data_IF_612250625237
#
_entry.id   IF_612250625237
#
_cell.length_a   1.000
_cell.length_b   1.000
_cell.length_c   1.000
_cell.angle_alpha   90.00
_cell.angle_beta   90.00
_cell.angle_gamma   90.00
#
_symmetry.space_group_name_H-M   'P 1'
#
loop_
_entity.id
_entity.type
_entity.pdbx_description
1 polymer ?
#
# COMPACT_ATOMS: atom_id res chain seq x y z
N UNK A 1 -13.71 15.78 10.25
CA UNK A 1 -12.81 15.15 10.90
C UNK A 1 -12.72 13.76 9.97
N UNK A 2 -11.30 13.74 9.44
CA UNK A 2 -10.66 12.42 8.21
C UNK A 2 -10.43 11.07 9.64
N UNK A 3 -11.12 9.99 9.16
CA UNK A 3 -11.09 8.78 10.00
C UNK A 3 -9.57 8.69 10.30
N UNK A 4 -9.21 8.23 9.31
CA UNK A 4 -7.59 8.16 9.80
C UNK A 4 -6.77 9.13 10.55
N UNK A 5 -6.78 10.43 10.21
CA UNK A 5 -6.05 11.31 11.44
C UNK A 5 -7.20 11.20 12.98
N UNK A 6 -7.98 10.69 13.20
CA UNK A 6 -8.28 10.10 14.39
C UNK A 6 -7.37 8.98 14.67
N UNK A 7 -7.63 7.61 13.87
CA UNK A 7 -6.51 6.99 14.37
C UNK A 7 -4.78 7.21 14.75
N UNK A 8 -4.80 8.46 13.93
CA UNK A 8 -3.08 8.61 14.12
C UNK A 8 -2.66 9.38 15.38
N UNK A 9 -4.00 10.44 15.84
CA UNK A 9 -4.04 11.27 16.39
C UNK A 9 -4.21 10.97 17.24
N UNK A 10 -5.00 9.48 18.33
CA UNK A 10 -5.54 9.64 19.13
C UNK A 10 -4.80 9.36 20.56
N UNK A 11 -4.96 9.33 21.94
CA UNK A 11 -4.27 8.87 23.32
C UNK A 11 -4.09 7.62 23.37
N UNK A 12 -2.95 7.06 23.60
CA UNK A 12 -2.59 6.16 23.75
C UNK A 12 -1.72 4.99 22.88
N UNK A 13 -0.71 3.93 24.09
CA UNK A 13 0.64 3.01 22.85
C UNK A 13 -0.18 1.81 21.83
N UNK A 14 -1.31 1.52 21.91
CA UNK A 14 -2.39 0.80 20.80
C UNK A 14 -2.89 1.67 19.75
N UNK A 15 -1.67 2.44 18.87
CA UNK A 15 -2.03 3.11 17.23
C UNK A 15 -1.61 2.74 16.31
N UNK A 16 -2.37 1.98 15.54
CA UNK A 16 -1.60 0.90 14.82
C UNK A 16 -1.34 2.07 13.21
N UNK A 17 -1.58 3.61 13.31
CA UNK A 17 -0.96 4.41 12.36
C UNK A 17 -0.15 5.13 13.15
N UNK A 18 0.69 5.17 13.99
CA UNK A 18 1.07 6.32 14.77
C UNK A 18 2.75 6.47 14.42
N UNK A 19 2.93 5.52 13.29
CA UNK A 19 4.81 5.11 12.92
C UNK A 19 4.46 6.00 11.29
N UNK A 20 3.68 6.27 10.88
CA UNK A 20 3.20 7.00 9.36
C UNK A 20 3.58 8.30 9.61
N UNK A 21 4.75 8.52 8.74
CA UNK A 21 5.20 10.18 8.22
C UNK A 21 4.48 9.99 7.17
N UNK A 22 4.03 11.53 6.79
CA UNK A 22 3.53 12.19 5.83
C UNK A 22 4.58 12.30 4.49
N UNK A 23 4.03 12.01 3.23
CA UNK A 23 4.94 12.01 2.43
C UNK A 23 5.62 12.95 1.80
N UNK A 24 6.80 13.20 1.60
CA UNK A 24 7.42 14.96 0.69
C UNK A 24 6.68 14.92 -0.27
N UNK A 25 6.12 16.81 -0.71
CA UNK A 25 5.25 17.02 -1.45
C UNK A 25 6.01 16.35 -3.13
N UNK A 26 7.11 16.15 -3.43
CA UNK A 26 8.56 15.93 -4.41
C UNK A 26 8.02 14.69 -4.85
N UNK A 27 7.28 13.79 -3.94
CA UNK A 27 7.03 12.58 -4.43
C UNK A 27 6.29 12.33 -4.66
N UNK A 28 5.13 12.38 -4.13
CA UNK A 28 3.72 12.72 -4.47
C UNK A 28 3.43 13.15 -5.51
N UNK A 29 4.29 14.44 -6.09
CA UNK A 29 4.31 14.87 -7.39
C UNK A 29 4.99 13.72 -8.73
N UNK A 30 5.70 12.99 -8.02
CA UNK A 30 6.29 11.95 -8.80
C UNK A 30 5.48 11.16 -9.17
N UNK A 31 4.67 10.56 -8.18
CA UNK A 31 3.90 9.10 -8.07
C UNK A 31 2.89 9.99 -9.36
N UNK A 32 1.90 10.77 -9.09
CA UNK A 32 0.58 11.77 -9.63
C UNK A 32 1.34 11.53 -10.85
N UNK A 33 2.73 11.92 -11.43
CA UNK A 33 2.88 12.38 -12.55
C UNK A 33 3.10 10.41 -13.63
N UNK A 34 4.01 10.02 -12.64
CA UNK A 34 4.00 8.59 -13.33
C UNK A 34 2.81 7.93 -13.72
N UNK A 35 1.59 7.91 -12.40
CA UNK A 35 0.56 7.01 -12.83
C UNK A 35 -0.70 8.37 -13.09
N UNK A 36 -1.22 8.65 -13.62
CA UNK A 36 -2.17 9.42 -13.92
C UNK A 36 -3.54 9.12 -13.64
N UNK A 37 -3.53 7.75 -13.78
CA UNK A 37 -4.40 6.92 -13.32
C UNK A 37 -4.59 6.28 -12.06
N UNK A 38 -4.06 6.20 -10.91
CA UNK A 38 -3.94 6.08 -9.82
C UNK A 38 -4.75 6.39 -8.90
N UNK A 39 -6.03 5.99 -8.48
CA UNK A 39 -6.94 5.89 -7.26
C UNK A 39 -6.33 7.44 -6.66
N UNK A 40 -7.43 8.07 -6.04
CA UNK A 40 -6.65 8.97 -5.68
C UNK A 40 -7.16 9.04 -4.06
N UNK A 41 -7.35 8.45 -3.40
CA UNK A 41 -7.46 7.75 -1.90
C UNK A 41 -6.24 7.21 -1.09
N UNK A 42 -5.22 6.88 -2.21
CA UNK A 42 -4.33 6.00 -2.01
C UNK A 42 -3.41 7.51 -1.97
N UNK A 43 -2.75 8.47 -2.55
CA UNK A 43 -2.12 9.37 -2.30
C UNK A 43 -2.62 10.44 -1.47
N UNK A 44 -4.17 10.68 -1.34
CA UNK A 44 -4.60 11.65 -0.06
C UNK A 44 -4.31 10.91 1.01
N UNK A 45 -4.16 9.80 1.02
CA UNK A 45 -3.50 8.83 2.07
C UNK A 45 -1.94 9.27 2.64
N UNK A 46 -0.96 8.98 1.62
CA UNK A 46 0.16 9.15 1.72
C UNK A 46 0.25 11.15 2.18
N UNK A 47 -0.55 11.85 1.64
CA UNK A 47 -0.21 13.38 1.89
C UNK A 47 -0.83 13.23 2.89
N UNK A 48 -2.11 12.79 3.60
CA UNK A 48 -2.73 13.47 5.11
C UNK A 48 -2.09 12.83 6.01
N UNK A 49 -1.70 11.32 5.88
CA UNK A 49 -1.62 9.89 7.18
C UNK A 49 -0.31 9.78 6.93
N UNK A 50 0.46 9.32 6.03
CA UNK A 50 1.62 8.80 5.50
C UNK A 50 2.00 7.67 5.18
N UNK A 51 3.24 6.79 5.43
CA UNK A 51 3.90 5.31 4.95
C UNK A 51 4.74 5.08 6.05
N UNK A 52 4.81 3.87 5.61
CA UNK A 52 5.70 3.43 7.08
C UNK A 52 4.99 2.25 7.96
N UNK A 53 5.00 2.26 9.22
CA UNK A 53 4.53 0.64 9.41
C UNK A 53 3.31 0.41 10.40
N UNK A 54 2.49 0.06 9.96
CA UNK A 54 1.61 0.00 10.55
C UNK A 54 1.41 -1.57 11.77
N UNK A 55 0.71 -1.33 12.51
CA UNK A 55 0.30 -2.15 13.60
C UNK A 55 1.40 -2.81 14.22
N UNK A 56 2.53 -2.51 14.59
CA UNK A 56 3.33 -3.13 15.32
C UNK A 56 4.26 -4.02 14.49
N UNK A 57 4.35 -3.29 13.36
CA UNK A 57 5.17 -4.39 12.62
C UNK A 57 3.90 -5.31 11.82
N UNK A 58 3.07 -5.19 11.74
CA UNK A 58 2.27 -5.91 11.15
C UNK A 58 1.97 -6.02 9.42
N UNK A 59 2.29 -4.72 8.95
CA UNK A 59 2.96 -4.34 7.64
C UNK A 59 3.16 -3.17 7.44
N UNK A 60 3.78 -2.87 6.52
CA UNK A 60 4.78 -1.99 5.91
C UNK A 60 4.44 -1.20 4.58
N UNK A 61 3.91 -0.16 4.76
CA UNK A 61 3.23 1.01 4.04
C UNK A 61 4.62 1.72 3.09
N UNK A 62 4.90 1.92 2.07
CA UNK A 62 5.31 2.17 1.27
C UNK A 62 5.16 3.62 1.16
N UNK A 63 6.35 4.66 0.78
CA UNK A 63 5.93 6.19 0.37
C UNK A 63 5.55 6.53 -1.41
N UNK A 64 5.67 5.56 -2.02
CA UNK A 64 5.10 5.66 -3.22
C UNK A 64 4.79 3.96 -3.55
N UNK A 65 5.15 3.59 -4.77
CA UNK A 65 4.89 2.35 -5.92
C UNK A 65 5.74 1.93 -6.22
N UNK A 66 6.34 0.20 -6.29
CA UNK A 66 7.40 -0.04 -6.86
C UNK A 66 6.94 -1.75 -7.78
N UNK A 67 7.44 -1.27 -8.96
CA UNK A 67 7.02 -2.04 -9.85
C UNK A 67 7.25 -3.52 -9.48
N UNK A 68 6.71 -5.04 -10.03
CA UNK A 68 7.08 -6.09 -9.51
C UNK A 68 8.48 -6.33 -9.95
N UNK A 69 8.85 -5.87 -11.01
CA UNK A 69 10.42 -6.14 -11.45
C UNK A 69 11.48 -5.16 -10.04
N UNK A 70 11.39 -4.73 -9.55
CA UNK A 70 12.24 -3.87 -8.16
C UNK A 70 11.95 -5.01 -7.05
N UNK A 71 11.29 -5.83 -7.32
CA UNK A 71 11.30 -7.00 -5.67
C UNK A 71 11.45 -8.59 -6.27
N UNK A 72 11.32 -9.00 -7.71
CA UNK A 72 11.03 -10.37 -7.88
C UNK A 72 11.82 -10.34 -9.25
N UNK A 73 12.55 -11.67 -9.01
CA UNK A 73 13.22 -11.82 -10.35
C UNK A 73 12.82 -12.04 -11.66
N UNK A 74 13.04 -12.02 -12.84
CA UNK A 74 12.39 -11.70 -14.40
C UNK A 74 11.23 -12.54 -14.56
N UNK A 75 11.07 -13.89 -14.01
CA UNK A 75 10.10 -15.04 -14.32
C UNK A 75 8.59 -14.21 -13.42
N UNK A 76 9.35 -14.11 -12.58
CA UNK A 76 8.20 -14.12 -11.48
C UNK A 76 7.48 -12.34 -11.90
N UNK A 77 8.15 -11.65 -11.71
CA UNK A 77 7.60 -10.12 -12.37
C UNK A 77 6.91 -10.00 -13.76
N UNK A 78 7.55 -11.14 -14.47
CA UNK A 78 6.91 -11.37 -16.00
C UNK A 78 5.76 -11.40 -15.68
N UNK A 79 4.93 -12.55 -15.03
CA UNK A 79 3.61 -12.48 -14.47
C UNK A 79 3.11 -12.00 -13.47
N UNK A 80 3.55 -10.96 -12.89
CA UNK A 80 2.86 -9.51 -12.04
C UNK A 80 3.01 -8.40 -12.95
N UNK A 81 3.02 -8.29 -14.48
CA UNK A 81 2.97 -6.97 -15.34
C UNK A 81 1.86 -6.70 -15.16
N UNK A 82 2.07 -5.02 -14.85
CA UNK A 82 1.29 -4.40 -14.29
C UNK A 82 0.78 -4.07 -12.72
N UNK A 83 0.92 -5.21 -11.65
CA UNK A 83 0.97 -4.88 -10.66
C UNK A 83 2.11 -3.77 -9.53
N UNK A 84 1.88 -3.03 -8.78
CA UNK A 84 2.68 -1.33 -8.45
C UNK A 84 2.22 -2.09 -7.25
N UNK A 85 3.16 -2.34 -6.68
CA UNK A 85 3.59 -2.82 -5.03
C UNK A 85 3.16 -1.32 -3.84
N UNK A 86 2.55 -1.57 -3.08
CA UNK A 86 2.63 -0.67 -1.86
C UNK A 86 2.90 -0.95 -0.73
N UNK A 87 3.00 -2.16 -0.27
CA UNK A 87 3.47 -2.75 1.22
C UNK A 87 3.44 -4.12 1.30
N UNK A 88 3.97 -4.45 1.85
CA UNK A 88 4.08 -5.57 2.48
C UNK A 88 3.93 -6.33 4.09
N UNK A 89 3.99 -7.29 4.03
CA UNK A 89 3.90 -7.57 5.48
C UNK A 89 5.08 -8.23 6.46
N UNK A 90 5.83 -7.82 5.56
CA UNK A 90 7.54 -8.38 6.59
C UNK A 90 7.76 -9.66 6.67
N UNK A 91 6.72 -10.47 6.16
CA UNK A 91 6.71 -11.79 6.03
C UNK A 91 6.88 -12.69 4.87
N UNK A 92 6.77 -12.02 3.72
CA UNK A 92 6.60 -12.04 2.32
C UNK A 92 6.06 -11.84 1.03
N UNK A 93 4.45 -11.32 1.51
CA UNK A 93 3.37 -10.84 1.91
C UNK A 93 3.60 -9.26 0.87
N UNK A 94 3.53 -9.52 -0.66
CA UNK A 94 3.38 -7.89 -0.74
C UNK A 94 2.28 -7.64 -1.64
N UNK A 95 1.98 -6.70 -1.34
CA UNK A 95 0.40 -5.96 -1.70
C UNK A 95 0.50 -5.11 -2.33
N UNK A 96 0.30 -4.87 -3.69
CA UNK A 96 -0.10 -3.89 -4.67
C UNK A 96 -1.64 -3.76 -5.33
N UNK A 97 -1.42 -2.50 -6.27
CA UNK A 97 -2.45 -2.40 -7.33
C UNK A 97 -2.42 -3.32 -8.26
N UNK A 98 -4.14 -3.87 -9.33
CA UNK A 98 -3.48 -4.06 -10.21
C UNK A 98 -4.04 -3.11 -11.22
N UNK A 99 -2.74 -2.08 -11.96
CA UNK A 99 -2.99 -1.08 -12.72
C UNK A 99 -3.56 -1.29 -14.17
N UNK A 100 -3.61 -2.63 -14.70
CA UNK A 100 -4.41 -3.48 -15.93
C UNK A 100 -6.08 -3.42 -15.60
N UNK A 101 -5.94 -3.84 -14.32
CA UNK A 101 -7.61 -4.60 -13.85
C UNK A 101 -8.50 -3.15 -12.87
N UNK A 102 -8.60 -2.02 -13.43
CA UNK A 102 -9.26 -1.34 -12.50
C UNK A 102 -8.68 -1.15 -10.81
N UNK A 103 -7.62 -1.16 -11.01
CA UNK A 103 -6.92 -0.99 -9.57
C UNK A 103 -7.01 -1.56 -8.18
N UNK A 104 -8.18 -2.82 -8.25
CA UNK A 104 -8.06 -3.74 -7.75
C UNK A 104 -6.77 -3.76 -6.97
N UNK A 105 -7.21 -4.14 -5.39
CA UNK A 105 -5.73 -4.44 -4.37
C UNK A 105 -5.84 -6.08 -4.49
N UNK A 106 -4.14 -6.20 -4.63
CA UNK A 106 -3.63 -7.34 -5.12
C UNK A 106 -2.95 -7.76 -3.86
N UNK A 107 -2.84 -9.27 -3.36
CA UNK A 107 -1.42 -9.78 -2.61
C UNK A 107 -0.87 -10.78 -3.45
N UNK A 108 0.69 -10.73 -3.30
CA UNK A 108 1.55 -11.80 -4.14
C UNK A 108 1.89 -12.89 -3.20
N UNK A 109 1.71 -14.22 -3.53
CA UNK A 109 1.85 -15.31 -2.43
C UNK A 109 3.06 -15.33 -2.89
N UNK A 110 3.89 -15.67 -1.92
CA UNK A 110 5.53 -16.10 -1.94
C UNK A 110 5.80 -17.30 -2.48
N UNK A 111 4.82 -18.25 -2.06
CA UNK A 111 5.28 -19.57 -2.69
C UNK A 111 5.42 -19.99 -3.94
N UNK A 112 4.49 -19.06 -4.77
CA UNK A 112 4.01 -19.58 -6.51
C UNK A 112 4.21 -17.80 -7.02
N UNK A 113 4.59 -17.26 -6.41
CA UNK A 113 4.44 -15.81 -7.08
C UNK A 113 3.18 -15.22 -7.57
N UNK A 114 2.52 -15.53 -7.89
CA UNK A 114 1.01 -15.40 -7.99
C UNK A 114 0.22 -13.96 -7.08
N UNK A 115 -0.54 -13.65 -8.17
CA UNK A 115 -1.21 -12.58 -7.71
C UNK A 115 -2.81 -12.89 -7.11
N UNK A 116 -3.75 -12.53 -6.17
CA UNK A 116 -4.38 -12.60 -5.76
C UNK A 116 -5.32 -11.45 -5.36
N UNK A 117 -6.69 -11.20 -5.96
CA UNK A 117 -7.27 -9.93 -5.86
C UNK A 117 -7.68 -9.91 -4.42
N UNK A 118 -7.90 -8.97 -3.56
CA UNK A 118 -7.98 -8.88 -1.65
C UNK A 118 -8.77 -7.84 -1.54
N UNK A 119 -8.75 -6.75 -2.30
CA UNK A 119 -10.08 -5.49 -1.94
C UNK A 119 -9.94 -5.06 -3.52
N UNK A 120 -11.17 -4.56 -3.77
CA UNK A 120 -11.90 -3.87 -4.53
C UNK A 120 -11.24 -2.60 -5.08
N UNK A 121 -9.94 -1.91 -3.66
CA UNK A 121 -9.34 -0.66 -3.71
C UNK A 121 -8.66 -0.23 -2.31
N UNK A 122 -7.60 0.80 -2.26
CA UNK A 122 -7.00 1.11 -1.08
C UNK A 122 -7.65 1.27 -0.20
N UNK A 123 -9.12 1.94 0.44
CA UNK A 123 -9.39 2.45 1.08
C UNK A 123 -9.96 1.08 1.87
N UNK A 124 -10.70 0.06 0.75
CA UNK A 124 -11.34 -0.94 1.70
C UNK A 124 -10.27 -2.18 2.25
N UNK A 125 -8.96 -2.45 1.77
CA UNK A 125 -7.80 -2.97 1.73
C UNK A 125 -7.48 -1.80 3.43
N UNK A 126 -7.48 -0.83 3.24
CA UNK A 126 -6.48 -0.41 4.92
C UNK A 126 -7.65 -0.89 5.99
N UNK A 127 -9.04 -0.85 5.58
CA UNK A 127 -10.11 -0.78 6.51
C UNK A 127 -10.13 -2.44 6.96
N UNK A 128 -9.82 -3.24 6.12
CA UNK A 128 -10.20 -4.62 6.43
C UNK A 128 -8.60 -5.29 7.35
N UNK A 129 -7.28 -4.27 6.80
CA UNK A 129 -6.37 -4.52 7.44
C UNK A 129 -6.25 -3.98 8.98
N UNK A 130 -6.87 -2.67 9.16
CA UNK A 130 -7.05 -2.31 10.47
C UNK A 130 -8.10 -3.21 11.60
N UNK A 131 -9.21 -3.35 10.54
CA UNK A 131 -9.90 -4.37 11.74
C UNK A 131 -9.32 -5.91 11.93
N UNK A 132 -8.30 -6.08 11.47
CA UNK A 132 -7.57 -7.58 11.70
C UNK A 132 -6.42 -7.24 12.81
N UNK A 133 -6.06 -5.81 13.00
CA UNK A 133 -4.91 -5.67 14.18
C UNK A 133 -5.64 -5.45 16.01
#
# INVERSE_FOLDING_TARGET
>A
MNLYKALKDGSGDHRPLRKLEVVAPAALAQLASSYPALPSDYSVFLETVGSGEIGQAAFMLYDGLLTAEQIYDKQTAAGLAGVLLFGDDMQGYCVGFDSGKGWAVVEVDPLNGQAHEVAGGFETYLRELLSSL
#
